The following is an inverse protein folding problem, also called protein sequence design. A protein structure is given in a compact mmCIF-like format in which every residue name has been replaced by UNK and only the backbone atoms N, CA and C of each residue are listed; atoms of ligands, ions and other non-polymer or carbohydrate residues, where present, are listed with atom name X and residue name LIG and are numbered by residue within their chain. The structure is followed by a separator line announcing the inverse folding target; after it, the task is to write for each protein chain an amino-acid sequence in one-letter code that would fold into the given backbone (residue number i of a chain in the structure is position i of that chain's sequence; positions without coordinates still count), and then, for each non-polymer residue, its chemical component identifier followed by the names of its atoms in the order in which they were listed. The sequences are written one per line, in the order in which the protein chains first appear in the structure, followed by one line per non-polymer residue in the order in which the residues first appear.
data_IF_419215412047
#
_entry.id   IF_419215412047
#
_cell.length_a   1.000
_cell.length_b   1.000
_cell.length_c   1.000
_cell.angle_alpha   90.00
_cell.angle_beta   90.00
_cell.angle_gamma   90.00
#
_symmetry.space_group_name_H-M   'P 1'
#
loop_
_entity.id
_entity.type
_entity.pdbx_description
1 polymer ?
#
# COMPACT_ATOMS: atom_id res chain seq x y z
N UNK A 1 -12.58 -5.19 -6.90
CA UNK A 1 -13.93 -4.69 -7.15
C UNK A 1 -14.30 -4.87 -8.42
N UNK A 2 -13.55 -4.56 -9.18
CA UNK A 2 -14.26 -4.72 -10.85
C UNK A 2 -14.39 -6.47 -11.31
N UNK A 3 -13.61 -7.26 -10.62
CA UNK A 3 -13.64 -8.80 -10.90
C UNK A 3 -14.69 -9.62 -9.81
N UNK A 4 -14.93 -8.79 -9.09
CA UNK A 4 -15.81 -8.92 -7.77
C UNK A 4 -15.07 -10.23 -6.73
N UNK A 5 -14.14 -9.77 -6.78
CA UNK A 5 -13.09 -10.69 -5.83
C UNK A 5 -12.98 -10.19 -4.33
N UNK A 6 -12.18 -10.95 -3.55
CA UNK A 6 -12.30 -10.26 -1.95
C UNK A 6 -13.44 -9.57 -1.42
N UNK A 7 -13.15 -8.73 -0.55
CA UNK A 7 -14.01 -7.81 -0.36
C UNK A 7 -15.69 -7.67 -0.90
N UNK A 8 -15.57 -7.55 -2.31
CA UNK A 8 -16.18 -7.62 -3.59
C UNK A 8 -16.74 -9.08 -3.95
N UNK A 9 -16.39 -9.64 -3.18
CA UNK A 9 -17.47 -11.26 -3.67
C UNK A 9 -18.56 -11.30 -3.99
N UNK A 10 -19.48 -11.70 -4.94
CA UNK A 10 -20.77 -11.21 -5.42
C UNK A 10 -21.55 -9.91 -5.27
N UNK A 11 -20.50 -8.53 -4.95
CA UNK A 11 -20.50 -7.52 -5.26
C UNK A 11 -19.88 -6.85 -6.40
N UNK A 12 -19.80 -7.33 -7.49
CA UNK A 12 -19.04 -6.58 -8.52
C UNK A 12 -19.42 -5.35 -8.80
N UNK A 13 -18.43 -4.18 -8.91
CA UNK A 13 -18.87 -3.03 -9.57
C UNK A 13 -18.18 -3.01 -10.84
N UNK A 14 -19.35 -2.89 -11.60
CA UNK A 14 -19.25 -2.53 -13.47
C UNK A 14 -18.63 -1.13 -13.82
N UNK A 15 -18.47 -1.66 -14.89
CA UNK A 15 -17.80 0.39 -15.37
C UNK A 15 -17.07 0.73 -14.98
N UNK A 16 -15.64 0.39 -14.00
CA UNK A 16 -14.90 0.91 -13.24
C UNK A 16 -13.86 1.05 -14.38
N UNK A 17 -13.24 2.33 -14.44
CA UNK A 17 -11.93 2.40 -15.68
C UNK A 17 -10.88 3.14 -14.95
N UNK A 18 -9.72 3.10 -15.14
CA UNK A 18 -8.59 3.87 -14.92
C UNK A 18 -8.36 5.25 -15.87
N UNK A 19 -7.89 5.90 -14.34
CA UNK A 19 -6.86 7.26 -15.48
C UNK A 19 -5.76 7.01 -15.60
N UNK A 20 -4.74 6.31 -13.92
CA UNK A 20 -3.44 6.27 -13.85
C UNK A 20 -3.09 5.58 -12.90
N UNK A 21 -1.92 4.78 -13.33
CA UNK A 21 -1.65 4.11 -11.96
C UNK A 21 -0.57 5.38 -11.60
N UNK A 22 0.07 5.32 -10.39
CA UNK A 22 0.50 6.68 -9.98
C UNK A 22 1.59 6.57 -9.28
N UNK A 23 2.02 5.75 -8.03
CA UNK A 23 3.48 5.76 -7.09
C UNK A 23 2.98 4.04 -6.73
N UNK A 24 3.84 3.20 -6.31
CA UNK A 24 3.78 2.01 -5.33
C UNK A 24 3.78 2.50 -3.83
N UNK A 25 2.40 2.08 -3.49
CA UNK A 25 2.17 2.09 -2.11
C UNK A 25 2.86 0.64 -1.38
N UNK A 26 3.84 1.06 -0.89
CA UNK A 26 4.52 0.11 -0.02
C UNK A 26 3.71 -0.48 1.15
N UNK A 27 3.37 -2.35 1.38
CA UNK A 27 3.35 -2.50 2.37
C UNK A 27 4.22 -2.47 3.82
N UNK A 28 4.28 -1.31 4.48
CA UNK A 28 5.48 -1.39 5.43
C UNK A 28 4.48 -2.27 7.54
N UNK A 29 5.41 -3.09 7.54
CA UNK A 29 4.48 -3.73 8.84
C UNK A 29 5.94 -2.98 10.08
N UNK A 30 5.17 -2.58 10.82
CA UNK A 30 5.95 -1.60 11.51
C UNK A 30 5.43 -2.61 13.35
N UNK A 31 6.74 -2.43 13.79
CA UNK A 31 6.85 -2.88 14.85
C UNK A 31 7.71 -2.08 15.85
N UNK A 32 7.95 -2.09 17.48
CA UNK A 32 8.62 -1.57 18.20
C UNK A 32 9.80 -2.70 18.81
N UNK A 33 11.39 -1.99 18.56
CA UNK A 33 12.31 -2.88 18.88
C UNK A 33 12.09 -3.98 20.52
N UNK A 34 11.36 -3.12 21.34
CA UNK A 34 10.67 -3.48 22.36
C UNK A 34 10.19 -5.36 22.73
N UNK A 35 9.28 -5.05 21.30
CA UNK A 35 8.37 -6.02 20.58
C UNK A 35 8.93 -7.42 20.59
N UNK A 36 10.07 -7.65 20.23
CA UNK A 36 10.62 -8.71 20.12
C UNK A 36 10.99 -9.50 18.68
N UNK A 37 9.83 -8.66 17.47
CA UNK A 37 9.27 -8.95 16.72
C UNK A 37 10.51 -8.97 15.61
N UNK A 38 10.82 -9.71 14.50
CA UNK A 38 11.72 -9.93 13.48
C UNK A 38 11.11 -10.09 12.49
N UNK A 39 9.96 -11.12 12.17
CA UNK A 39 9.38 -12.25 11.28
C UNK A 39 8.26 -11.77 11.32
N UNK A 40 7.33 -12.02 10.54
CA UNK A 40 5.37 -11.92 10.20
C UNK A 40 5.49 -13.38 10.78
N UNK A 41 6.30 -14.08 10.46
CA UNK A 41 5.76 -15.33 11.75
C UNK A 41 6.26 -16.08 13.00
N UNK A 42 6.41 -14.72 13.53
CA UNK A 42 6.40 -13.71 15.53
C UNK A 42 5.18 -13.77 15.57
N UNK A 43 3.99 -13.04 14.38
CA UNK A 43 2.42 -12.68 14.70
C UNK A 43 1.51 -13.66 15.82
N UNK A 44 2.02 -14.86 15.52
CA UNK A 44 1.31 -15.75 16.54
C UNK A 44 0.81 -15.74 17.98
N UNK A 45 -0.54 -15.17 18.17
CA UNK A 45 -0.67 -15.10 19.58
C UNK A 45 -0.57 -13.32 19.69
N UNK A 46 0.28 -12.61 19.23
CA UNK A 46 0.08 -11.17 18.98
C UNK A 46 -0.69 -10.31 18.66
N UNK A 47 -1.04 -8.88 19.11
CA UNK A 47 -2.03 -8.16 18.95
C UNK A 47 -1.26 -7.30 17.50
N UNK A 48 -2.15 -7.53 16.53
CA UNK A 48 -1.66 -7.24 15.15
C UNK A 48 -2.62 -5.96 14.36
N UNK A 49 -2.77 -4.57 14.42
CA UNK A 49 -3.38 -3.91 13.48
C UNK A 49 -3.18 -3.82 12.38
N UNK A 50 -3.94 -4.44 11.47
CA UNK A 50 -4.32 -4.82 10.30
C UNK A 50 -4.63 -4.04 9.26
N UNK A 51 -5.21 -2.72 9.77
CA UNK A 51 -5.80 -1.44 9.12
C UNK A 51 -7.05 -1.36 9.64
N UNK A 52 -7.89 -0.41 8.43
CA UNK A 52 -9.27 -0.44 8.92
C UNK A 52 -10.28 -1.46 8.60
N UNK A 53 -11.07 -1.80 8.92
CA UNK A 53 -12.30 -3.03 8.48
C UNK A 53 -12.42 -2.62 7.01
N UNK A 54 -12.64 -3.64 5.92
CA UNK A 54 -12.61 -3.54 5.07
C UNK A 54 -11.35 -2.92 3.92
N UNK A 55 -10.61 -1.90 4.48
CA UNK A 55 -10.01 -1.16 3.93
C UNK A 55 -8.80 -2.20 2.74
N UNK A 56 -7.92 -1.81 2.12
CA UNK A 56 -6.76 -2.18 1.01
C UNK A 56 -6.01 -3.06 1.71
N UNK A 57 -5.41 -1.94 3.00
CA UNK A 57 -4.68 -2.73 3.89
C UNK A 57 -4.72 -3.40 5.19
N UNK A 58 -6.43 -3.79 5.13
CA UNK A 58 -6.30 -4.93 5.58
C UNK A 58 -6.75 -6.34 4.67
N UNK A 59 -6.48 -5.97 3.89
CA UNK A 59 -6.51 -7.51 2.47
C UNK A 59 -5.38 -7.63 2.35
N UNK A 60 -4.48 -6.51 2.76
CA UNK A 60 -2.83 -6.92 2.42
C UNK A 60 -2.54 -7.33 3.44
N UNK A 61 -2.54 -7.10 4.95
CA UNK A 61 -2.11 -8.12 5.97
C UNK A 61 -2.62 -9.05 5.47
N UNK A 62 -3.56 -9.46 5.71
CA UNK A 62 -4.56 -11.16 5.07
C UNK A 62 -3.46 -12.06 4.53
N UNK A 63 -3.52 -10.87 3.56
CA UNK A 63 -2.94 -12.03 2.06
C UNK A 63 -1.39 -12.33 2.40
N UNK A 64 -0.21 -11.35 3.23
CA UNK A 64 0.81 -11.52 3.43
C UNK A 64 0.77 -12.42 4.64
N UNK A 65 -0.21 -12.65 5.65
CA UNK A 65 -0.05 -13.23 6.62
C UNK A 65 -0.35 -14.78 6.22
N UNK A 66 -1.20 -14.77 5.40
CA UNK A 66 -1.81 -16.56 5.01
C UNK A 66 -0.42 -16.74 3.69
N UNK A 67 0.34 -16.09 3.64
CA UNK A 67 1.49 -16.32 2.95
C UNK A 67 2.67 -16.76 3.79
N UNK A 68 2.55 -16.69 4.93
CA UNK A 68 3.43 -17.34 6.07
C UNK A 68 2.50 -18.42 6.60
N UNK A 69 1.33 -18.79 6.48
CA UNK A 69 0.58 -20.08 6.77
C UNK A 69 -0.15 -19.24 8.22
N UNK A 70 -0.31 -17.98 8.29
CA UNK A 70 -0.96 -17.43 9.81
C UNK A 70 -2.27 -17.05 9.21
N UNK A 71 -3.53 -17.35 9.73
CA UNK A 71 -4.56 -16.57 9.70
C UNK A 71 -4.86 -15.72 10.88
N UNK A 72 -6.34 -15.43 10.94
CA UNK A 72 -7.09 -14.24 12.11
C UNK A 72 -6.90 -15.15 13.23
N UNK A 73 -7.34 -16.21 12.94
CA UNK A 73 -7.43 -17.10 14.59
C UNK A 73 -6.34 -16.86 14.94
N UNK A 74 -5.39 -16.76 14.56
CA UNK A 74 -3.60 -17.15 14.97
C UNK A 74 -3.16 -15.99 15.87
N UNK A 75 -3.76 -14.82 15.87
CA UNK A 75 -3.75 -13.31 16.02
C UNK A 75 -5.11 -12.83 16.89
N UNK A 76 -4.26 -11.80 17.73
CA UNK A 76 -5.48 -10.87 18.12
C UNK A 76 -5.85 -9.72 17.35
N UNK A 77 -6.57 -10.07 16.61
CA UNK A 77 -6.66 -8.74 15.11
C UNK A 77 -6.94 -7.49 15.97
N UNK A 78 -6.45 -6.14 15.19
CA UNK A 78 -7.18 -4.91 15.54
C UNK A 78 -7.15 -3.97 14.52
N UNK A 79 -8.33 -3.26 14.19
CA UNK A 79 -8.84 -2.87 12.99
C UNK A 79 -8.99 -1.27 13.61
N UNK A 80 -7.83 -0.50 12.80
CA UNK A 80 -7.59 0.31 13.43
C UNK A 80 -7.33 1.08 12.18
N UNK A 81 -7.18 2.86 11.73
CA UNK A 81 -6.51 3.93 10.98
C UNK A 81 -5.06 3.42 11.06
N UNK A 82 -4.39 4.30 10.34
CA UNK A 82 -3.12 4.51 10.78
C UNK A 82 -2.80 5.17 11.80
N UNK A 83 -3.47 6.43 12.62
CA UNK A 83 -2.87 6.69 13.49
C UNK A 83 -3.06 6.60 14.89
N UNK A 84 -4.43 5.87 15.00
CA UNK A 84 -5.10 4.76 15.90
C UNK A 84 -4.13 3.62 15.83
N UNK A 85 -3.10 2.89 14.96
CA UNK A 85 -2.55 2.12 15.32
C UNK A 85 -0.66 2.78 15.72
N UNK A 86 -0.80 3.71 14.97
CA UNK A 86 0.08 4.56 15.73
C UNK A 86 0.00 4.82 16.92
N UNK A 87 -0.84 5.33 17.60
CA UNK A 87 -1.28 5.67 18.91
C UNK A 87 -1.07 4.32 20.08
N UNK A 88 -1.50 3.37 19.46
CA UNK A 88 -1.65 1.79 19.79
C UNK A 88 -0.13 0.93 20.31
N UNK A 89 0.76 1.74 19.00
CA UNK A 89 1.97 0.63 19.77
C UNK A 89 2.90 1.43 20.35
N UNK A 90 2.48 2.99 20.48
CA UNK A 90 3.32 3.97 21.37
C UNK A 90 2.93 3.22 22.68
N UNK A 91 1.39 3.33 23.48
CA UNK A 91 0.88 2.62 24.27
C UNK A 91 1.50 1.33 24.81
N UNK A 92 1.88 0.66 23.71
CA UNK A 92 1.52 -0.91 24.12
C UNK A 92 0.36 -1.47 23.50
N UNK A 93 -0.39 -1.22 23.14
CA UNK A 93 -1.98 -1.83 23.06
C UNK A 93 -2.02 -2.60 21.81
N UNK A 94 -0.76 -2.10 20.61
CA UNK A 94 -0.52 -3.65 19.76
C UNK A 94 0.67 -3.68 19.71
N UNK A 95 1.31 -5.20 19.05
CA UNK A 95 2.42 -5.38 18.90
C UNK A 95 3.05 -4.83 18.07
N UNK A 96 2.31 -4.84 16.37
CA UNK A 96 2.79 -4.65 15.45
C UNK A 96 1.56 -3.56 14.51
N UNK A 97 1.70 -3.24 13.52
CA UNK A 97 0.98 -2.82 12.19
C UNK A 97 1.27 -2.76 11.33
N UNK A 98 -0.05 -3.16 10.54
CA UNK A 98 0.26 -2.86 8.67
C UNK A 98 -0.10 -1.48 8.49
N UNK A 99 0.63 -0.69 7.68
CA UNK A 99 0.15 0.50 7.04
C UNK A 99 0.54 0.51 5.55
N UNK A 100 -0.22 0.76 4.59
CA UNK A 100 -0.10 0.15 3.16
C UNK A 100 -0.13 1.71 2.45
N UNK A 101 0.97 2.57 2.45
CA UNK A 101 1.01 3.67 2.05
C UNK A 101 2.14 4.17 1.13
N UNK A 102 2.35 4.97 0.43
CA UNK A 102 3.64 5.86 0.43
C UNK A 102 4.54 6.24 1.62
N UNK A 103 6.09 6.09 0.94
CA UNK A 103 7.11 6.07 2.42
C UNK A 103 7.84 7.22 2.12
N UNK A 104 8.35 7.91 2.95
CA UNK A 104 7.85 7.96 4.61
C UNK A 104 6.89 7.53 4.61
N UNK A 105 6.04 7.26 5.48
CA UNK A 105 4.49 7.91 6.18
C UNK A 105 4.73 8.50 7.26
N UNK A 106 3.67 9.29 7.64
CA UNK A 106 3.57 10.56 8.26
C UNK A 106 3.14 9.24 10.07
N UNK A 107 2.02 8.43 10.44
CA UNK A 107 2.16 7.58 11.04
C UNK A 107 3.45 7.05 11.98
N UNK A 108 4.20 6.61 11.39
CA UNK A 108 5.68 5.62 11.04
C UNK A 108 6.25 6.54 11.86
N UNK A 109 6.44 8.14 10.77
CA UNK A 109 7.35 9.28 11.58
C UNK A 109 7.19 9.52 13.20
N UNK A 110 5.90 9.80 12.90
CA UNK A 110 5.67 9.99 14.52
C UNK A 110 5.90 9.26 15.58
N UNK A 111 5.43 7.65 14.99
CA UNK A 111 6.13 6.23 16.50
C UNK A 111 7.42 6.55 16.37
N UNK A 112 8.26 7.02 15.09
CA UNK A 112 10.14 7.07 15.66
C UNK A 112 10.75 8.00 16.41
N UNK A 113 9.86 9.51 16.45
CA UNK A 113 10.50 10.53 17.07
C UNK A 113 10.58 10.19 18.45
N UNK A 114 9.94 8.87 19.02
CA UNK A 114 9.93 9.58 20.44
C UNK A 114 10.20 7.17 20.58
N UNK A 115 10.32 6.54 20.24
CA UNK A 115 10.46 5.09 20.05
C UNK A 115 11.27 4.20 19.22
N UNK A 116 11.71 3.67 19.38
CA UNK A 116 13.02 2.89 18.37
C UNK A 116 11.96 1.84 17.52
N UNK A 117 11.57 2.23 16.02
CA UNK A 117 10.87 1.53 15.36
C UNK A 117 12.03 0.67 14.80
N UNK A 118 10.77 -0.67 14.58
CA UNK A 118 11.70 -1.70 13.39
C UNK A 118 10.40 -2.02 12.19
N UNK A 119 10.99 -2.03 11.20
CA UNK A 119 10.65 -2.04 10.01
C UNK A 119 10.74 -3.68 9.93
N UNK A 120 9.36 -4.73 9.74
CA UNK A 120 9.56 -5.77 9.50
C UNK A 120 9.69 -6.57 8.04
N UNK A 121 10.54 -7.16 7.90
CA UNK A 121 10.60 -7.26 6.00
C UNK A 121 9.67 -8.19 5.94
N UNK A 122 9.45 -8.42 4.65
CA UNK A 122 8.82 -9.62 3.90
C UNK A 122 9.99 -10.63 2.81
N UNK A 123 9.75 -11.56 3.48
CA UNK A 123 10.72 -12.88 3.08
C UNK A 123 10.98 -12.80 1.52
N UNK A 124 11.94 -13.10 0.77
CA UNK A 124 11.71 -13.16 -0.54
C UNK A 124 11.29 -14.28 -1.02
N UNK A 125 10.84 -15.86 -0.60
CA UNK A 125 9.99 -16.65 -1.16
C UNK A 125 8.82 -16.62 -0.81
N UNK A 126 8.25 -15.61 0.07
CA UNK A 126 6.46 -15.14 0.78
C UNK A 126 6.41 -14.15 -0.46
N UNK A 127 7.04 -13.72 -0.41
CA UNK A 127 6.83 -12.43 -1.35
C UNK A 127 6.81 -12.91 -2.84
N UNK A 128 7.97 -14.04 -3.38
CA UNK A 128 7.63 -14.71 -4.65
C UNK A 128 6.14 -15.44 -4.57
N UNK A 129 5.48 -16.26 -3.55
CA UNK A 129 4.83 -17.00 -3.45
C UNK A 129 3.11 -16.20 -3.70
N UNK A 130 3.24 -14.43 -3.34
CA UNK A 130 2.51 -13.72 -2.64
C UNK A 130 2.63 -13.37 -4.09
N UNK A 131 2.65 -12.69 -4.97
CA UNK A 131 3.11 -11.83 -6.60
C UNK A 131 2.67 -13.01 -7.50
N UNK A 132 2.76 -14.81 -7.61
CA UNK A 132 2.43 -15.72 -7.90
C UNK A 132 1.05 -15.56 -7.97
N UNK A 133 0.14 -15.84 -6.68
CA UNK A 133 -0.60 -15.98 -6.82
C UNK A 133 -1.66 -14.36 -6.59
N UNK A 134 -1.67 -13.15 -6.49
CA UNK A 134 -1.73 -11.49 -6.89
C UNK A 134 -0.77 -11.32 -7.49
N UNK A 135 -1.06 -11.03 -8.65
CA UNK A 135 -0.15 -10.29 -9.29
C UNK A 135 0.01 -8.56 -9.56
N UNK A 136 -0.65 -8.56 -8.60
CA UNK A 136 -0.46 -6.57 -8.53
C UNK A 136 0.34 -6.28 -7.71
N UNK A 137 0.73 -7.31 -7.13
CA UNK A 137 2.24 -7.06 -5.78
C UNK A 137 3.38 -7.11 -6.53
N UNK A 138 4.00 -5.95 -6.40
CA UNK A 138 5.96 -6.24 -6.87
C UNK A 138 6.39 -5.96 -5.36
N UNK A 139 7.76 -6.94 -5.50
CA UNK A 139 8.63 -6.48 -4.69
C UNK A 139 9.09 -5.26 -4.62
N UNK A 140 9.64 -4.59 -3.22
CA UNK A 140 10.08 -3.62 -3.13
C UNK A 140 11.07 -3.46 -1.97
N UNK A 141 11.96 -2.74 -1.62
CA UNK A 141 12.88 -2.03 -0.83
C UNK A 141 12.95 -0.98 -0.08
N UNK A 142 12.44 -0.96 1.19
CA UNK A 142 12.56 0.62 1.48
C UNK A 142 14.04 0.99 2.06
N UNK A 143 14.23 1.82 1.55
CA UNK A 143 16.08 2.11 1.90
C UNK A 143 16.07 2.55 3.40
N UNK A 144 17.67 2.10 4.02
CA UNK A 144 18.13 2.73 5.15
C UNK A 144 17.64 4.15 4.90
N UNK A 145 17.76 4.79 6.49
CA UNK A 145 17.59 6.16 6.59
C UNK A 145 16.09 6.38 6.06
N UNK A 146 15.24 6.06 5.70
CA UNK A 146 13.73 6.36 4.92
C UNK A 146 12.72 6.37 6.54
N UNK A 147 13.41 6.16 8.10
CA UNK A 147 12.85 6.68 8.89
C UNK A 147 13.98 6.83 10.20
N UNK A 148 13.67 7.51 11.16
CA UNK A 148 14.91 7.52 12.08
C UNK A 148 15.23 6.25 12.65
N UNK A 149 16.53 6.02 13.05
CA UNK A 149 16.91 4.88 13.32
C UNK A 149 17.16 3.40 12.54
N UNK A 150 16.31 3.66 11.74
CA UNK A 150 16.91 2.73 10.39
C UNK A 150 18.03 2.69 9.77
N UNK A 151 18.92 1.65 9.82
CA UNK A 151 20.29 1.43 9.21
C UNK A 151 20.25 0.81 8.50
N UNK A 152 19.27 -0.14 8.13
CA UNK A 152 19.67 -1.03 7.17
C UNK A 152 18.22 -1.07 5.94
N UNK A 153 18.66 -1.06 4.41
CA UNK A 153 17.57 -1.73 3.67
C UNK A 153 16.79 -2.91 4.35
N UNK A 154 14.91 -2.76 4.16
CA UNK A 154 14.14 -3.49 4.30
C UNK A 154 13.17 -4.33 3.26
N UNK A 155 13.63 -5.59 2.83
CA UNK A 155 12.55 -6.11 1.90
C UNK A 155 10.95 -5.80 2.30
N UNK A 156 10.29 -5.35 1.06
CA UNK A 156 8.84 -4.98 1.13
C UNK A 156 8.37 -5.93 0.08
N UNK A 157 6.55 -5.59 -0.45
CA UNK A 157 5.96 -5.73 -1.35
C UNK A 157 5.34 -4.37 -1.06
N UNK A 158 4.93 -3.89 -2.28
CA UNK A 158 3.81 -2.74 -3.05
C UNK A 158 2.78 -3.32 -3.53
N UNK A 159 2.00 -2.57 -3.91
CA UNK A 159 0.51 -2.34 -4.54
C UNK A 159 0.74 -0.76 -5.62
N UNK A 160 0.19 -1.15 -6.70
CA UNK A 160 0.36 0.28 -7.18
C UNK A 160 -1.43 1.23 -7.10
N UNK A 161 -0.73 2.85 -6.79
CA UNK A 161 -1.68 3.49 -6.10
C UNK A 161 -2.68 3.85 -7.83
N UNK A 162 -3.63 3.10 -8.34
CA UNK A 162 -5.00 3.53 -9.17
C UNK A 162 -5.88 4.81 -9.16
N UNK A 163 -5.89 5.89 -9.99
CA UNK A 163 -6.69 6.72 -10.05
C UNK A 163 -7.75 5.94 -10.66
N UNK A 164 -8.87 5.56 -10.28
CA UNK A 164 -10.12 4.83 -10.75
C UNK A 164 -11.33 6.01 -11.03
N UNK A 165 -11.93 5.98 -12.18
CA UNK A 165 -13.69 6.47 -12.30
C UNK A 165 -14.26 5.19 -12.38
N UNK A 166 -15.63 6.45 -12.75
CA UNK A 166 -16.57 5.27 -13.85
C UNK A 166 -17.06 5.38 -15.08
N UNK A 167 -17.64 4.65 -15.66
CA UNK A 167 -17.40 4.79 -17.30
C UNK A 167 -18.64 6.19 -17.80
N UNK A 168 -19.37 6.34 -16.20
CA UNK A 168 -20.13 7.69 -16.51
C UNK A 168 -18.90 8.82 -16.66
N UNK A 169 -17.70 9.07 -16.53
CA UNK A 169 -16.75 9.89 -16.62
C UNK A 169 -17.05 10.21 -17.99
N UNK A 170 -17.63 11.37 -18.56
CA UNK A 170 -16.78 11.74 -19.71
C UNK A 170 -15.23 11.85 -20.24
N UNK A 171 -15.22 11.75 -21.66
CA UNK A 171 -13.81 11.83 -22.51
C UNK A 171 -13.07 13.01 -21.95
N UNK A 172 -13.46 14.31 -22.15
CA UNK A 172 -12.94 15.44 -22.01
C UNK A 172 -12.38 15.73 -20.44
N UNK A 173 -13.57 15.45 -19.87
CA UNK A 173 -13.42 15.58 -18.12
C UNK A 173 -12.02 14.54 -17.82
N UNK A 174 -12.01 13.54 -18.22
CA UNK A 174 -10.86 12.10 -18.09
C UNK A 174 -9.51 12.92 -18.23
N UNK A 175 -9.62 13.14 -19.80
CA UNK A 175 -8.60 13.65 -20.30
C UNK A 175 -7.75 14.82 -20.04
N UNK A 176 -8.94 16.11 -19.07
CA UNK A 176 -8.69 16.92 -18.51
C UNK A 176 -7.97 16.83 -17.11
N UNK A 177 -8.61 15.56 -16.43
CA UNK A 177 -7.54 15.37 -15.24
C UNK A 177 -6.22 15.36 -15.44
N UNK A 178 -6.32 14.23 -16.45
CA UNK A 178 -4.67 13.64 -17.01
C UNK A 178 -3.75 14.69 -17.27
N UNK A 179 -4.32 15.41 -17.96
CA UNK A 179 -3.48 16.55 -18.99
C UNK A 179 -3.27 17.46 -16.95
N UNK A 180 -3.96 18.12 -16.25
CA UNK A 180 -3.84 18.49 -15.33
C UNK A 180 -2.77 17.84 -13.97
N UNK A 181 -2.86 16.83 -13.70
CA UNK A 181 -1.86 15.84 -12.68
C UNK A 181 -0.81 16.01 -13.10
N UNK A 182 -0.50 15.55 -14.85
CA UNK A 182 0.99 15.35 -15.69
C UNK A 182 1.70 16.52 -15.59
N UNK A 183 0.72 18.03 -16.12
CA UNK A 183 1.24 19.07 -16.52
C UNK A 183 1.54 19.79 -14.87
N UNK A 184 1.12 18.91 -13.78
CA UNK A 184 1.79 19.94 -12.31
C UNK A 184 2.54 18.88 -11.84
N UNK A 185 3.07 17.87 -12.17
CA UNK A 185 4.17 17.21 -11.53
C UNK A 185 5.01 17.43 -10.20
N UNK A 186 5.35 19.01 -10.35
CA UNK A 186 6.96 19.39 -10.13
C UNK A 186 6.50 20.31 -8.68
N UNK A 187 4.57 20.50 -8.67
CA UNK A 187 3.89 20.72 -8.13
C UNK A 187 3.85 19.71 -6.80
N UNK A 188 2.91 18.34 -7.13
CA UNK A 188 2.94 17.81 -6.48
C UNK A 188 4.20 16.30 -5.66
N UNK A 189 5.64 16.75 -6.45
CA UNK A 189 6.60 16.38 -6.00
C UNK A 189 7.26 17.45 -4.85
N UNK A 190 6.60 18.28 -4.96
CA UNK A 190 7.40 19.41 -3.97
C UNK A 190 6.06 19.53 -2.55
N UNK A 191 5.02 18.91 -2.93
CA UNK A 191 4.06 18.27 -2.04
C UNK A 191 4.30 16.86 -0.94
N UNK A 192 5.01 15.88 -1.92
CA UNK A 192 5.29 14.85 -1.59
C UNK A 192 6.19 13.94 -1.98
N UNK A 193 7.32 13.17 -1.34
CA UNK A 193 8.14 12.24 -2.51
C UNK A 193 7.60 11.52 -3.17
N UNK A 194 6.84 10.74 -2.37
CA UNK A 194 5.94 9.12 -3.14
C UNK A 194 5.64 10.14 -4.92
N UNK A 195 5.81 11.49 -4.91
CA UNK A 195 5.32 12.01 -6.27
C UNK A 195 6.12 12.13 -7.38
N UNK A 196 7.73 11.78 -6.84
CA UNK A 196 8.91 11.17 -7.81
C UNK A 196 8.61 9.95 -8.23
N UNK A 197 7.61 9.21 -8.01
CA UNK A 197 7.60 7.52 -8.75
C UNK A 197 6.37 8.03 -9.97
N UNK A 198 6.07 9.11 -9.85
CA UNK A 198 4.43 9.60 -10.78
C UNK A 198 5.30 9.74 -12.48
N UNK A 199 5.06 9.20 -13.37
CA UNK A 199 5.75 9.78 -15.03
C UNK A 199 4.54 9.00 -15.71
N UNK A 200 4.77 9.57 -17.30
CA UNK A 200 3.81 9.11 -18.31
C UNK A 200 4.07 7.27 -18.33
N UNK A 201 5.38 7.15 -18.43
CA UNK A 201 5.80 6.63 -18.96
C UNK A 201 5.54 4.78 -18.10
N UNK A 202 5.25 5.11 -16.92
CA UNK A 202 4.65 3.96 -15.95
C UNK A 202 3.36 4.18 -16.14
N UNK A 203 2.46 5.03 -16.08
CA UNK A 203 0.82 5.39 -15.67
C UNK A 203 0.51 4.48 -16.40
N UNK A 204 1.04 3.30 -17.08
CA UNK A 204 -0.53 2.10 -17.34
C UNK A 204 0.23 0.71 -16.95
N UNK A 205 1.07 0.35 -16.29
CA UNK A 205 1.96 -0.28 -15.02
C UNK A 205 1.22 -0.77 -14.22
N UNK A 206 0.76 -2.13 -14.25
CA UNK A 206 0.14 -3.21 -13.41
C UNK A 206 -1.73 -2.45 -13.24
N UNK A 207 -2.36 -1.86 -14.67
CA UNK A 207 -3.15 -1.23 -14.73
C UNK A 207 -4.06 -2.62 -15.01
N UNK A 208 -5.52 -2.94 -13.70
CA UNK A 208 -5.64 -4.26 -13.76
C UNK A 208 -7.56 -4.11 -14.60
N UNK A 209 -7.61 -2.55 -14.70
CA UNK A 209 -9.15 -2.29 -15.36
C UNK A 209 -8.80 -1.78 -16.54
N UNK A 210 -9.72 -1.52 -17.71
CA UNK A 210 -9.51 -0.52 -18.84
C UNK A 210 -9.18 0.93 -18.20
N UNK A 211 -8.64 0.99 -19.78
CA UNK A 211 -8.45 2.82 -18.84
C UNK A 211 -9.42 3.10 -19.85
N UNK A 212 -9.61 4.49 -19.04
CA UNK A 212 -11.00 5.74 -19.83
C UNK A 212 -10.38 5.90 -20.99
N UNK A 213 -10.80 6.33 -22.23
CA UNK A 213 -10.41 6.84 -23.28
C UNK A 213 -10.08 8.17 -23.41
N UNK A 214 -10.52 9.33 -22.38
CA UNK A 214 -10.08 9.96 -22.03
C UNK A 214 -8.41 10.72 -21.75
N UNK A 215 -8.47 9.37 -20.66
CA UNK A 215 -7.02 9.13 -20.24
C UNK A 215 -5.95 8.34 -21.54
N UNK A 216 -6.79 7.38 -22.09
CA UNK A 216 -6.06 7.07 -23.46
C UNK A 216 -5.32 7.54 -24.10
N UNK A 217 -6.57 8.86 -24.83
CA UNK A 217 -5.86 10.15 -26.04
C UNK A 217 -4.86 10.79 -25.00
N UNK A 218 -5.08 11.26 -23.72
CA UNK A 218 -3.99 12.24 -23.32
C UNK A 218 -2.34 11.42 -22.99
N UNK A 219 -2.59 9.84 -22.93
CA UNK A 219 -1.28 9.38 -22.84
C UNK A 219 -0.52 9.03 -24.45
N UNK A 220 -1.45 9.07 -25.40
CA UNK A 220 -1.13 8.76 -26.54
C UNK A 220 -0.37 10.28 -27.25
N UNK A 221 -0.85 11.40 -26.79
CA UNK A 221 -0.29 12.94 -27.63
C UNK A 221 1.31 12.80 -27.32
N UNK A 222 1.84 12.73 -28.37
CA UNK A 222 3.66 13.12 -28.35
C UNK A 222 3.99 14.69 -28.02
#
# INVERSE_FOLDING_TARGET
AANGTEMFKGKQVAGLQGLATLYPETVQIVTLKKSGIKSVADFKGKRIAVGAAGSGTEANARQIMEAYGIKYDDIKVQYLSFGEAASALKDGNVDAAFVTAGHPTAAIQDIATQNDVVLVPVDADKADALIKQYPFYTKLVIKAGTYPKQDADVSAVAVKCMLAVTDKMDENTAYAIAKALYGNLDRMKSAHSAANAISKATAKDGMSIKLNPGAEKFFNEK
#
